data_IF_337614813840
#
_entry.id   IF_337614813840
#
_cell.length_a   1.000
_cell.length_b   1.000
_cell.length_c   1.000
_cell.angle_alpha   90.00
_cell.angle_beta   90.00
_cell.angle_gamma   90.00
#
_symmetry.space_group_name_H-M   'P 1'
#
loop_
_entity.id
_entity.type
_entity.pdbx_description
1 polymer ?
#
# COMPACT_ATOMS: atom_id res chain seq x y z
N UNK A 1 17.98 18.16 28.94
CA UNK A 1 18.05 16.89 28.69
C UNK A 1 16.06 16.85 28.25
N UNK A 2 15.52 17.93 27.76
CA UNK A 2 14.43 17.42 27.63
C UNK A 2 13.41 17.64 26.35
N UNK A 3 14.48 18.48 25.18
CA UNK A 3 14.22 19.04 23.80
C UNK A 3 13.77 17.62 22.72
N UNK A 4 14.72 16.75 22.52
CA UNK A 4 14.45 14.98 22.45
C UNK A 4 12.81 14.87 22.84
N UNK A 5 13.00 14.51 24.58
CA UNK A 5 11.17 14.28 24.13
C UNK A 5 10.39 14.65 23.86
N UNK A 6 10.44 16.12 23.61
CA UNK A 6 9.22 17.02 23.10
C UNK A 6 9.05 16.79 21.41
N UNK A 7 10.36 16.63 20.81
CA UNK A 7 10.07 15.89 19.44
C UNK A 7 9.23 15.06 19.40
N UNK A 8 10.05 13.78 19.82
CA UNK A 8 9.23 12.53 20.57
C UNK A 8 7.87 12.43 20.40
N UNK A 9 7.41 13.00 21.63
CA UNK A 9 6.03 13.17 22.30
C UNK A 9 5.04 14.50 20.80
N UNK A 10 5.76 14.59 19.88
CA UNK A 10 5.22 15.97 19.31
C UNK A 10 4.58 14.30 18.04
N UNK A 11 5.66 13.73 17.43
CA UNK A 11 5.66 12.45 16.63
C UNK A 11 4.44 11.60 17.03
N UNK A 12 4.30 11.50 18.29
CA UNK A 12 3.30 10.28 18.68
C UNK A 12 1.73 10.85 19.07
N UNK A 13 1.84 12.20 18.78
CA UNK A 13 0.16 12.54 19.01
C UNK A 13 -0.38 13.51 17.19
N UNK A 14 0.38 13.06 16.10
CA UNK A 14 0.31 13.45 15.11
C UNK A 14 -0.62 11.88 14.68
N UNK A 15 -1.68 11.85 15.48
CA UNK A 15 -2.69 10.87 14.60
C UNK A 15 -3.55 11.16 13.51
N UNK A 16 -3.37 10.50 12.61
CA UNK A 16 -3.96 11.38 11.09
C UNK A 16 -5.50 11.54 11.30
N UNK A 17 -5.44 12.82 11.56
CA UNK A 17 -7.07 13.47 11.30
C UNK A 17 -7.42 13.46 9.89
N UNK A 18 -8.22 12.50 9.39
CA UNK A 18 -8.80 12.45 8.06
C UNK A 18 -10.63 13.55 8.59
N UNK A 19 -9.28 14.87 7.94
CA UNK A 19 -10.34 15.90 7.95
C UNK A 19 -11.37 15.36 6.84
N UNK A 20 -12.61 15.00 6.31
CA UNK A 20 -13.26 14.68 5.80
C UNK A 20 -13.79 16.27 5.35
N UNK A 21 -12.86 17.05 4.72
CA UNK A 21 -12.94 18.50 3.83
C UNK A 21 -14.89 17.72 2.66
N UNK A 22 -15.60 18.05 3.11
CA UNK A 22 -16.82 18.01 1.84
C UNK A 22 -17.05 19.16 1.27
N UNK A 23 -16.40 18.96 0.15
CA UNK A 23 -16.06 20.43 -0.91
C UNK A 23 -17.96 20.26 -1.03
N UNK A 24 -18.58 21.23 -0.16
CA UNK A 24 -20.06 21.37 -1.16
C UNK A 24 -19.71 22.63 -1.84
N UNK A 25 -19.20 22.91 -2.69
CA UNK A 25 -19.45 23.84 -4.13
C UNK A 25 -20.65 23.81 -3.83
N UNK A 26 -20.99 25.39 -3.67
CA UNK A 26 -22.06 25.48 -3.85
C UNK A 26 -22.31 26.28 -5.03
N UNK A 27 -23.22 25.80 -5.74
CA UNK A 27 -23.52 26.59 -6.91
C UNK A 27 -23.52 28.23 -6.97
N UNK A 28 -22.88 29.02 -7.42
CA UNK A 28 -23.20 30.32 -7.47
C UNK A 28 -24.49 30.25 -8.19
N UNK A 29 -25.31 31.64 -7.36
CA UNK A 29 -26.67 31.37 -7.38
C UNK A 29 -27.44 31.61 -9.01
N UNK A 30 -27.86 31.11 -9.72
CA UNK A 30 -28.40 31.09 -10.87
C UNK A 30 -28.78 32.82 -11.29
N UNK A 31 -27.79 33.54 -11.28
CA UNK A 31 -28.12 34.94 -11.78
C UNK A 31 -28.79 34.70 -13.25
N UNK A 32 -30.25 34.84 -12.99
CA UNK A 32 -31.02 35.30 -14.25
C UNK A 32 -30.01 36.17 -15.67
N UNK A 33 -29.78 35.77 -16.52
CA UNK A 33 -28.86 36.68 -17.24
C UNK A 33 -30.03 37.73 -17.71
N UNK A 34 -30.02 38.93 -16.89
CA UNK A 34 -30.85 39.90 -17.83
C UNK A 34 -30.16 40.32 -18.86
N UNK A 35 -30.92 40.36 -19.81
CA UNK A 35 -30.94 40.50 -21.42
C UNK A 35 -31.57 41.79 -21.04
N UNK A 36 -30.25 42.41 -21.63
CA UNK A 36 -30.16 43.91 -21.97
C UNK A 36 -30.56 44.25 -23.23
N UNK A 37 -31.37 45.18 -23.81
CA UNK A 37 -31.43 45.49 -24.91
C UNK A 37 -31.16 46.90 -25.89
N UNK A 38 -31.12 46.83 -26.86
CA UNK A 38 -30.09 48.25 -27.14
C UNK A 38 -30.50 49.37 -27.20
N UNK A 39 -31.78 49.07 -26.45
CA UNK A 39 -32.62 50.27 -25.91
C UNK A 39 -32.35 50.58 -24.54
N UNK A 40 -31.95 49.96 -23.54
CA UNK A 40 -30.94 49.89 -22.18
C UNK A 40 -29.81 50.46 -22.40
N UNK A 41 -29.25 50.40 -23.30
CA UNK A 41 -27.88 51.00 -23.37
C UNK A 41 -27.96 52.71 -23.38
N UNK A 42 -27.52 53.51 -22.60
CA UNK A 42 -27.22 54.88 -22.71
C UNK A 42 -25.90 55.43 -23.05
N UNK A 43 -25.33 55.71 -24.15
CA UNK A 43 -24.48 56.04 -24.65
C UNK A 43 -23.83 56.99 -24.30
N UNK A 44 -23.10 57.32 -23.45
CA UNK A 44 -22.23 58.54 -22.43
C UNK A 44 -21.87 59.58 -23.69
N UNK A 45 -22.65 60.78 -23.77
CA UNK A 45 -22.58 61.58 -25.57
C UNK A 45 -21.63 62.62 -24.87
N UNK A 46 -20.84 62.74 -23.34
CA UNK A 46 -19.88 63.63 -22.69
C UNK A 46 -18.29 63.64 -23.47
N UNK A 47 -18.05 64.81 -24.11
CA UNK A 47 -16.93 64.78 -25.02
C UNK A 47 -15.37 65.34 -23.52
N UNK A 48 -15.03 64.21 -23.01
CA UNK A 48 -14.34 64.62 -22.66
C UNK A 48 -13.04 65.15 -22.79
N UNK A 49 -12.30 66.46 -22.57
CA UNK A 49 -10.95 66.74 -23.22
C UNK A 49 -9.79 65.80 -23.10
N UNK A 50 -8.99 65.71 -23.91
CA UNK A 50 -8.15 64.46 -23.67
C UNK A 50 -6.91 65.27 -22.74
N UNK A 51 -6.87 65.41 -21.47
CA UNK A 51 -5.71 66.02 -20.08
C UNK A 51 -4.38 65.20 -20.97
N UNK A 52 -3.39 66.10 -21.53
CA UNK A 52 -2.40 65.18 -21.56
C UNK A 52 -1.33 65.88 -20.83
N UNK A 53 0.22 64.56 -20.45
CA UNK A 53 1.27 65.14 -19.58
C UNK A 53 1.74 66.42 -19.81
N UNK A 54 2.67 67.23 -19.02
CA UNK A 54 3.42 68.22 -19.31
C UNK A 54 4.56 67.73 -19.58
N UNK A 55 5.49 68.02 -20.39
CA UNK A 55 6.52 68.27 -21.32
C UNK A 55 7.86 67.21 -20.31
N UNK A 56 7.60 67.06 -19.10
CA UNK A 56 8.70 67.09 -17.69
C UNK A 56 8.23 66.70 -16.89
N UNK A 57 6.71 66.26 -16.97
CA UNK A 57 6.49 65.24 -15.40
C UNK A 57 6.76 64.80 -14.45
N UNK A 58 7.98 63.80 -15.45
CA UNK A 58 8.84 62.81 -14.62
C UNK A 58 10.41 63.21 -13.73
N UNK A 59 10.37 64.73 -13.62
CA UNK A 59 11.18 65.64 -13.14
C UNK A 59 10.45 65.57 -11.49
N UNK A 60 9.09 65.39 -11.74
CA UNK A 60 8.36 66.24 -10.20
C UNK A 60 8.48 64.56 -9.18
N UNK A 61 8.82 63.44 -9.85
CA UNK A 61 8.95 62.11 -9.15
C UNK A 61 10.30 61.62 -9.16
N UNK A 62 11.41 62.36 -8.63
CA UNK A 62 12.85 62.13 -8.63
C UNK A 62 13.52 62.72 -7.18
N UNK A 63 12.41 63.04 -6.84
CA UNK A 63 12.71 63.24 -5.11
C UNK A 63 12.88 61.92 -4.07
N UNK A 64 13.70 62.14 -3.28
CA UNK A 64 13.50 60.63 -2.13
C UNK A 64 12.09 59.76 -1.37
N UNK A 65 11.35 61.05 -1.76
CA UNK A 65 10.38 60.56 -1.52
C UNK A 65 9.56 59.74 -2.63
N UNK A 66 10.03 59.37 -3.85
CA UNK A 66 9.57 58.52 -4.56
C UNK A 66 10.68 57.45 -4.70
N UNK A 67 11.41 57.94 -4.11
CA UNK A 67 12.64 55.90 -4.02
C UNK A 67 11.87 55.56 -3.06
N UNK A 68 10.99 54.34 -3.78
CA UNK A 68 10.53 53.29 -3.27
C UNK A 68 11.92 52.27 -2.37
N UNK A 69 12.37 52.36 -1.36
CA UNK A 69 12.79 51.37 -0.52
C UNK A 69 12.20 49.52 -1.13
N UNK A 70 12.92 49.10 -1.36
CA UNK A 70 12.36 47.62 -1.57
C UNK A 70 12.63 47.19 -0.09
N UNK A 71 11.75 47.21 1.11
CA UNK A 71 11.96 46.41 2.04
C UNK A 71 12.16 45.16 1.76
N UNK A 72 13.58 44.78 1.90
CA UNK A 72 13.93 43.42 1.95
C UNK A 72 12.30 42.34 2.63
N UNK A 73 11.85 41.12 2.04
CA UNK A 73 10.47 41.01 1.98
C UNK A 73 11.54 39.75 3.37
N UNK A 74 10.44 40.28 4.02
CA UNK A 74 11.19 39.42 6.02
C UNK A 74 11.67 37.89 5.66
N UNK A 75 12.66 37.57 5.73
CA UNK A 75 12.94 35.97 5.81
C UNK A 75 11.94 35.18 6.11
N UNK A 76 11.27 34.61 5.19
CA UNK A 76 10.42 33.25 5.41
C UNK A 76 11.39 32.22 6.91
N UNK A 77 10.55 31.76 7.80
CA UNK A 77 11.24 30.87 8.57
C UNK A 77 12.10 29.70 7.81
N UNK A 78 10.94 29.42 6.60
CA UNK A 78 11.96 28.20 5.47
C UNK A 78 13.36 28.86 4.84
N UNK A 79 13.84 30.15 4.27
CA UNK A 79 15.03 30.82 3.97
C UNK A 79 15.70 30.74 5.35
N UNK A 80 15.19 31.19 6.51
CA UNK A 80 16.29 31.38 7.53
C UNK A 80 16.74 29.89 7.81
N UNK A 81 16.06 28.71 8.01
CA UNK A 81 16.17 27.58 7.83
C UNK A 81 17.34 27.33 6.80
N UNK A 82 17.45 27.31 5.51
CA UNK A 82 18.27 27.27 4.56
C UNK A 82 19.66 27.80 4.96
N UNK A 83 19.51 29.18 5.10
CA UNK A 83 20.66 30.06 5.50
C UNK A 83 21.52 29.40 6.72
N UNK A 84 20.69 28.84 7.64
CA UNK A 84 21.56 28.09 8.79
C UNK A 84 21.88 27.27 8.17
N UNK A 85 21.01 25.67 7.77
CA UNK A 85 21.49 24.80 6.81
C UNK A 85 23.09 24.91 6.16
N UNK A 86 23.03 25.93 4.98
CA UNK A 86 23.96 26.31 3.97
C UNK A 86 24.99 26.99 4.93
N UNK A 87 25.21 27.51 6.47
CA UNK A 87 26.72 27.98 7.20
C UNK A 87 26.40 26.81 7.56
N UNK A 88 25.91 25.31 8.01
CA UNK A 88 26.61 24.21 9.02
C UNK A 88 27.33 23.80 8.12
N UNK A 89 26.93 23.70 6.28
CA UNK A 89 27.13 22.61 5.75
C UNK A 89 29.07 23.77 4.93
N UNK A 90 29.26 25.47 4.87
CA UNK A 90 29.84 25.70 4.63
C UNK A 90 31.16 25.70 5.72
N UNK A 91 30.75 25.84 6.84
CA UNK A 91 31.55 25.12 7.89
C UNK A 91 31.96 24.07 8.00
N UNK A 92 31.38 23.01 7.85
CA UNK A 92 31.74 21.36 7.27
C UNK A 92 32.77 21.19 6.25
N UNK A 93 32.68 22.39 5.25
CA UNK A 93 33.27 22.09 3.92
C UNK A 93 34.11 22.59 3.48
N UNK A 94 34.68 23.99 4.37
CA UNK A 94 35.31 25.24 4.13
C UNK A 94 37.15 24.71 4.81
N UNK A 95 37.64 24.16 4.18
CA UNK A 95 39.05 23.76 4.86
C UNK A 95 39.95 24.39 4.17
N UNK A 96 40.31 25.51 5.02
CA UNK A 96 41.57 26.30 4.91
C UNK A 96 42.78 25.45 4.78
N UNK A 97 43.04 24.32 4.61
CA UNK A 97 44.74 23.95 3.98
C UNK A 97 44.37 22.54 3.68
N UNK A 98 45.34 22.43 2.71
CA UNK A 98 45.37 21.01 1.94
C UNK A 98 45.32 19.71 2.28
N UNK A 99 46.07 19.60 3.93
CA UNK A 99 47.17 19.10 4.91
C UNK A 99 44.96 18.55 5.88
N UNK A 100 44.62 19.74 6.25
CA UNK A 100 43.29 19.56 6.98
C UNK A 100 42.13 19.20 6.15
N UNK A 101 42.27 18.96 4.90
CA UNK A 101 40.99 18.89 4.09
C UNK A 101 41.24 17.41 3.73
N UNK A 102 42.35 16.33 3.64
CA UNK A 102 43.18 15.16 3.18
C UNK A 102 42.17 14.21 5.09
N UNK A 103 42.82 15.07 6.02
CA UNK A 103 42.20 14.75 7.31
C UNK A 103 41.37 14.29 7.51
N UNK A 104 40.57 15.48 7.14
CA UNK A 104 38.86 15.99 7.51
C UNK A 104 38.44 14.21 6.74
N UNK A 105 38.92 14.61 5.23
CA UNK A 105 37.94 13.28 4.22
C UNK A 105 38.46 11.86 4.65
N UNK A 106 39.65 12.01 5.15
CA UNK A 106 39.91 10.14 6.00
C UNK A 106 39.36 10.55 6.98
N UNK A 107 38.41 11.11 8.14
CA UNK A 107 38.41 11.07 9.37
C UNK A 107 36.58 10.91 8.99
N UNK A 108 35.71 11.67 7.81
CA UNK A 108 34.77 11.48 7.54
C UNK A 108 34.46 10.13 6.85
N UNK A 109 35.04 9.34 5.52
CA UNK A 109 35.13 8.36 5.39
C UNK A 109 35.51 7.08 6.26
N UNK A 110 36.03 7.68 7.55
CA UNK A 110 36.23 6.57 8.63
C UNK A 110 34.58 6.73 9.39
N UNK A 111 33.96 7.76 9.79
CA UNK A 111 32.76 7.65 10.51
C UNK A 111 31.56 7.08 9.78
N UNK A 112 31.97 7.00 8.40
CA UNK A 112 30.83 6.85 7.28
C UNK A 112 30.83 5.35 7.05
N UNK A 113 32.48 4.64 6.68
CA UNK A 113 32.38 3.23 6.99
C UNK A 113 31.96 2.60 8.26
N UNK A 114 32.09 3.45 10.12
CA UNK A 114 32.00 2.84 10.74
C UNK A 114 30.02 2.89 10.87
N UNK A 115 29.89 4.12 10.50
CA UNK A 115 27.76 3.52 10.44
C UNK A 115 27.42 2.92 9.48
N UNK A 116 28.04 2.77 8.83
CA UNK A 116 27.91 1.39 7.55
C UNK A 116 28.20 -0.20 8.14
N UNK A 117 29.24 0.16 8.78
CA UNK A 117 29.09 -1.02 9.66
C UNK A 117 28.00 -1.27 10.73
N UNK A 118 27.83 -0.55 11.32
CA UNK A 118 26.88 -0.20 12.44
C UNK A 118 25.43 -0.38 11.77
N UNK A 119 25.12 -0.24 10.77
CA UNK A 119 24.03 -0.47 10.05
C UNK A 119 23.81 -1.65 9.56
N UNK A 120 24.73 -1.84 9.19
CA UNK A 120 24.69 -3.62 8.44
C UNK A 120 24.41 -4.46 9.60
N UNK A 121 24.89 -4.35 11.27
CA UNK A 121 24.95 -5.28 12.46
C UNK A 121 23.71 -5.15 12.83
N UNK A 122 22.95 -3.80 12.58
CA UNK A 122 21.71 -3.36 12.98
C UNK A 122 20.64 -4.37 11.94
N UNK A 123 20.86 -4.30 10.36
CA UNK A 123 20.57 -4.76 9.45
C UNK A 123 20.35 -6.68 10.11
N UNK A 124 21.58 -6.89 10.46
CA UNK A 124 21.60 -8.76 10.19
C UNK A 124 20.66 -8.68 12.18
N UNK A 125 20.66 -7.96 12.92
CA UNK A 125 19.98 -8.38 14.41
C UNK A 125 18.79 -8.31 13.86
N UNK A 126 17.85 -7.16 13.24
CA UNK A 126 16.80 -7.01 12.95
C UNK A 126 16.29 -8.28 11.85
N UNK A 127 17.36 -8.96 11.16
CA UNK A 127 16.90 -9.78 10.04
C UNK A 127 16.41 -11.37 10.91
N UNK A 128 17.55 -11.61 12.19
CA UNK A 128 17.61 -12.41 12.83
C UNK A 128 16.35 -12.43 13.80
N UNK A 129 16.19 -11.29 14.34
CA UNK A 129 14.77 -11.41 15.24
C UNK A 129 13.84 -11.27 14.43
N UNK A 130 13.34 -10.19 13.63
CA UNK A 130 12.18 -10.44 13.02
C UNK A 130 11.70 -11.61 11.85
N UNK A 131 12.41 -13.07 12.01
CA UNK A 131 12.03 -14.00 10.95
C UNK A 131 12.29 -13.10 9.05
N UNK A 132 12.58 -11.84 9.44
CA UNK A 132 12.63 -11.79 8.24
C UNK A 132 13.76 -11.36 7.12
N UNK A 133 14.85 -12.47 8.10
CA UNK A 133 15.93 -12.91 7.04
C UNK A 133 15.67 -13.58 5.39
N UNK A 134 14.39 -13.96 5.31
CA UNK A 134 13.57 -14.76 4.24
C UNK A 134 13.72 -13.37 3.26
N UNK A 135 14.22 -12.14 3.12
CA UNK A 135 13.89 -10.81 2.30
C UNK A 135 15.10 -10.80 1.32
N UNK A 136 16.29 -11.27 2.16
CA UNK A 136 17.19 -10.77 1.20
C UNK A 136 17.69 -12.65 0.82
N UNK A 137 17.73 -13.63 1.29
CA UNK A 137 18.28 -14.88 0.99
C UNK A 137 16.89 -15.55 0.56
N UNK A 138 15.65 -15.12 0.75
CA UNK A 138 14.41 -15.72 0.00
C UNK A 138 13.59 -15.54 -1.30
N UNK A 139 13.42 -15.80 -2.10
CA UNK A 139 11.97 -15.64 -2.65
C UNK A 139 11.12 -15.63 -1.81
N UNK A 140 10.70 -14.45 -2.03
CA UNK A 140 9.24 -13.92 -1.38
C UNK A 140 8.13 -15.14 -0.55
N UNK A 141 8.59 -15.83 0.44
CA UNK A 141 7.70 -16.72 1.11
C UNK A 141 6.65 -15.83 2.01
N UNK A 142 6.75 -14.34 2.26
CA UNK A 142 5.64 -13.61 2.97
C UNK A 142 4.62 -13.05 1.83
N UNK A 143 4.25 -13.87 1.29
CA UNK A 143 2.58 -13.20 0.91
C UNK A 143 2.57 -15.35 1.02
N UNK A 144 1.54 -15.93 1.91
CA UNK A 144 1.26 -17.17 1.77
C UNK A 144 0.57 -17.09 -0.06
N UNK A 145 1.21 -17.06 -0.66
CA UNK A 145 1.19 -17.45 -2.40
C UNK A 145 1.56 -19.21 -2.01
N UNK A 146 1.00 -19.73 -1.86
CA UNK A 146 1.40 -20.96 -2.07
C UNK A 146 0.29 -20.86 -3.52
N UNK A 147 0.83 -20.99 -4.75
CA UNK A 147 0.28 -21.13 -5.58
C UNK A 147 -0.77 -22.19 -5.88
N UNK A 148 -1.57 -22.20 -6.33
CA UNK A 148 -3.07 -23.09 -5.91
C UNK A 148 -2.41 -24.20 -7.18
N UNK A 149 -1.67 -23.71 -7.74
CA UNK A 149 -0.79 -24.64 -8.80
C UNK A 149 0.22 -25.57 -8.22
N UNK A 150 0.93 -25.15 -7.17
CA UNK A 150 1.95 -25.67 -6.34
C UNK A 150 1.48 -26.83 -5.60
N UNK A 151 0.22 -26.47 -4.62
CA UNK A 151 -0.21 -27.28 -3.97
C UNK A 151 -0.82 -28.78 -4.68
N UNK A 152 -1.30 -28.31 -5.63
CA UNK A 152 -2.63 -29.37 -6.55
C UNK A 152 -1.09 -30.16 -7.32
N UNK A 153 -0.05 -30.02 -7.70
CA UNK A 153 1.14 -30.19 -8.18
C UNK A 153 1.57 -31.50 -7.42
N UNK A 154 1.37 -31.35 -6.31
CA UNK A 154 2.01 -31.78 -4.96
C UNK A 154 1.52 -32.58 -4.15
N UNK A 155 0.38 -32.93 -4.42
CA UNK A 155 -0.79 -33.21 -3.04
C UNK A 155 -0.50 -33.70 -2.17
N UNK A 156 0.36 -35.01 -2.92
CA UNK A 156 0.50 -36.65 -2.22
C UNK A 156 1.44 -35.89 -0.91
N UNK A 157 2.55 -34.92 -0.79
CA UNK A 157 3.88 -34.37 -0.41
C UNK A 157 3.10 -33.19 0.82
N UNK A 158 1.44 -32.56 1.03
CA UNK A 158 1.26 -31.86 1.70
C UNK A 158 0.95 -32.70 2.75
N UNK A 159 0.92 -31.78 4.27
CA UNK A 159 -0.21 -32.04 4.72
C UNK A 159 -1.71 -31.11 5.44
N UNK A 160 -2.29 -31.76 4.98
CA UNK A 160 -3.84 -30.84 4.93
C UNK A 160 -4.07 -30.44 5.91
N UNK A 161 -3.97 -31.38 7.18
CA UNK A 161 -4.51 -30.74 8.39
C UNK A 161 -4.06 -29.54 8.71
N UNK A 162 -2.42 -29.30 8.64
CA UNK A 162 -1.93 -28.03 8.59
C UNK A 162 -2.32 -27.09 8.66
N UNK A 163 -2.41 -27.35 7.01
CA UNK A 163 -3.33 -26.14 5.56
C UNK A 163 -5.26 -25.33 6.25
N UNK A 164 -5.60 -26.86 6.07
CA UNK A 164 -6.88 -26.66 7.06
C UNK A 164 -6.86 -25.37 7.97
N UNK A 165 -6.15 -26.07 8.91
CA UNK A 165 -6.02 -25.33 10.54
C UNK A 165 -5.89 -23.87 10.42
N UNK A 166 -4.28 -23.43 9.83
CA UNK A 166 -4.45 -22.48 9.37
C UNK A 166 -5.32 -21.44 8.68
N UNK A 167 -6.00 -22.15 7.61
CA UNK A 167 -7.09 -21.56 6.76
C UNK A 167 -8.40 -21.14 7.60
N UNK A 168 -8.53 -22.22 8.30
CA UNK A 168 -9.40 -21.25 9.79
C UNK A 168 -9.82 -20.75 10.38
N UNK A 169 -8.19 -20.40 11.29
CA UNK A 169 -7.10 -19.46 12.13
C UNK A 169 -7.57 -17.80 10.98
N UNK A 170 -6.92 -18.21 9.90
CA UNK A 170 -7.31 -16.76 8.89
C UNK A 170 -8.75 -16.75 9.26
N UNK A 171 -9.87 -17.32 9.29
CA UNK A 171 -10.93 -16.85 8.90
C UNK A 171 -11.47 -17.40 7.22
N UNK A 172 -10.34 -17.68 6.21
CA UNK A 172 -10.55 -18.07 5.12
C UNK A 172 -11.41 -19.25 4.77
N UNK A 173 -12.49 -19.54 5.13
CA UNK A 173 -13.32 -20.71 5.03
C UNK A 173 -13.72 -21.62 3.77
N UNK A 174 -13.75 -21.00 2.81
CA UNK A 174 -13.84 -20.96 1.32
C UNK A 174 -12.20 -22.21 1.04
N UNK A 175 -11.44 -21.10 1.52
CA UNK A 175 -10.10 -22.34 0.94
C UNK A 175 -9.65 -23.17 2.04
N UNK A 176 -10.09 -23.19 3.42
CA UNK A 176 -10.20 -24.43 4.03
C UNK A 176 -11.47 -25.68 3.31
N UNK A 177 -12.33 -25.19 2.32
CA UNK A 177 -12.92 -26.49 1.67
C UNK A 177 -12.22 -26.60 0.65
N UNK A 178 -11.64 -26.32 -0.11
CA UNK A 178 -10.61 -26.34 -1.22
C UNK A 178 -9.57 -27.65 -0.59
N UNK A 179 -9.26 -27.43 0.85
CA UNK A 179 -8.14 -28.06 0.94
C UNK A 179 -8.61 -30.05 1.65
N UNK A 180 -9.70 -29.33 2.14
CA UNK A 180 -10.50 -30.28 2.50
C UNK A 180 -10.85 -31.57 1.04
N UNK A 181 -11.47 -30.69 0.35
CA UNK A 181 -11.73 -31.70 -1.39
C UNK A 181 -10.21 -31.93 -1.76
N UNK A 182 -9.19 -31.69 -1.41
CA UNK A 182 -7.76 -31.71 -2.25
C UNK A 182 -7.47 -33.38 -1.30
N UNK A 183 -7.39 -32.94 0.13
CA UNK A 183 -7.37 -34.31 0.99
C UNK A 183 -8.29 -35.43 0.63
N UNK A 184 -9.38 -35.27 0.19
CA UNK A 184 -10.26 -36.14 -0.49
C UNK A 184 -9.87 -37.11 -1.71
N UNK A 185 -9.25 -36.39 -2.65
CA UNK A 185 -8.69 -36.64 -3.71
C UNK A 185 -7.35 -37.38 -3.27
N UNK A 186 -6.18 -36.68 -2.44
CA UNK A 186 -5.07 -37.64 -1.76
C UNK A 186 -5.71 -38.99 -1.51
N UNK A 187 -6.19 -39.29 -0.74
CA UNK A 187 -6.93 -40.43 -0.32
C UNK A 187 -7.35 -41.22 -0.82
N UNK A 188 -8.58 -40.94 -2.45
CA UNK A 188 -9.04 -41.19 -3.27
C UNK A 188 -7.99 -42.15 -3.73
N UNK A 189 -7.14 -41.60 -3.79
CA UNK A 189 -5.75 -41.68 -4.84
C UNK A 189 -4.71 -42.59 -4.79
N UNK A 190 -4.37 -42.98 -2.81
CA UNK A 190 -3.57 -43.69 -2.18
C UNK A 190 -4.92 -44.64 -1.65
N UNK A 191 -6.08 -45.15 -1.87
CA UNK A 191 -6.86 -46.16 -1.89
C UNK A 191 -7.42 -46.87 -3.24
N UNK A 192 -6.49 -46.23 -4.47
CA UNK A 192 -6.99 -46.81 -5.84
C UNK A 192 -8.17 -46.53 -6.27
N UNK A 193 -9.01 -45.34 -5.80
CA UNK A 193 -10.36 -45.21 -6.53
C UNK A 193 -10.39 -44.53 -8.05
N UNK A 194 -9.28 -43.52 -7.94
CA UNK A 194 -9.00 -42.63 -9.01
C UNK A 194 -7.47 -42.79 -9.21
N UNK A 195 -7.14 -42.27 -10.08
CA UNK A 195 -5.68 -41.91 -10.41
C UNK A 195 -5.62 -40.55 -10.77
N UNK A 196 -5.03 -40.20 -9.87
CA UNK A 196 -4.35 -38.52 -9.73
C UNK A 196 -3.95 -37.89 -11.14
N UNK A 197 -4.45 -36.81 -11.19
CA UNK A 197 -3.90 -35.95 -12.51
C UNK A 197 -4.37 -34.86 -12.18
N UNK A 198 -3.46 -33.53 -12.29
CA UNK A 198 -3.64 -32.23 -12.36
C UNK A 198 -4.84 -31.63 -13.11
N UNK A 199 -4.37 -32.04 -14.49
CA UNK A 199 -5.64 -31.65 -15.94
C UNK A 199 -6.88 -32.50 -15.48
N UNK A 200 -7.42 -33.57 -14.66
CA UNK A 200 -8.59 -34.18 -14.65
C UNK A 200 -9.18 -33.28 -14.18
N UNK A 201 -10.89 -32.97 -14.77
CA UNK A 201 -11.72 -32.70 -13.72
C UNK A 201 -12.35 -33.53 -13.24
N UNK A 202 -13.52 -33.00 -12.19
CA UNK A 202 -14.39 -33.86 -11.08
C UNK A 202 -15.10 -34.82 -12.42
N UNK A 203 -15.39 -34.98 -13.12
CA UNK A 203 -15.92 -35.59 -13.85
C UNK A 203 -15.46 -36.76 -14.24
N UNK A 204 -13.84 -36.54 -14.93
CA UNK A 204 -13.07 -37.66 -15.25
C UNK A 204 -13.12 -38.14 -14.03
N UNK A 205 -12.51 -37.69 -12.87
CA UNK A 205 -12.51 -38.54 -11.66
C UNK A 205 -13.98 -39.25 -11.12
N UNK A 206 -15.12 -38.80 -11.51
CA UNK A 206 -16.10 -39.78 -11.45
C UNK A 206 -16.21 -41.02 -12.19
N UNK A 207 -15.94 -40.83 -13.42
CA UNK A 207 -15.91 -42.32 -14.58
C UNK A 207 -15.08 -43.18 -13.67
N UNK A 208 -14.10 -42.63 -13.25
CA UNK A 208 -12.94 -43.95 -12.53
C UNK A 208 -13.55 -44.79 -11.44
N UNK A 209 -14.38 -44.28 -10.70
CA UNK A 209 -15.08 -44.75 -9.27
C UNK A 209 -16.16 -45.99 -9.58
N UNK A 210 -15.67 -47.16 -9.72
CA UNK A 210 -16.84 -48.29 -9.71
C UNK A 210 -17.36 -48.90 -8.42
N UNK A 211 -17.36 -48.40 -7.73
CA UNK A 211 -18.07 -48.60 -6.44
C UNK A 211 -19.55 -47.65 -6.41
N UNK A 212 -20.57 -48.45 -6.76
CA UNK A 212 -21.76 -47.04 -6.61
C UNK A 212 -21.86 -46.54 -5.68
N UNK A 213 -21.86 -46.79 -4.42
CA UNK A 213 -21.72 -45.83 -3.29
C UNK A 213 -21.08 -44.68 -3.03
N UNK A 214 -19.40 -45.23 -2.98
CA UNK A 214 -18.12 -44.30 -3.11
C UNK A 214 -18.73 -43.12 -4.46
N UNK A 215 -19.30 -43.53 -5.48
CA UNK A 215 -19.81 -42.83 -6.51
C UNK A 215 -20.47 -41.76 -6.01
N UNK A 216 -21.50 -42.15 -5.33
CA UNK A 216 -22.51 -41.39 -5.12
C UNK A 216 -22.57 -40.60 -4.16
N UNK A 217 -21.18 -40.92 -3.11
CA UNK A 217 -20.84 -39.75 -2.11
C UNK A 217 -19.66 -38.90 -2.33
N UNK A 218 -18.86 -39.04 -3.48
CA UNK A 218 -18.27 -38.46 -4.28
C UNK A 218 -18.81 -37.46 -5.04
N UNK A 219 -20.41 -37.65 -5.91
CA UNK A 219 -21.08 -37.13 -6.66
C UNK A 219 -21.52 -35.61 -6.04
N UNK A 220 -21.67 -35.80 -4.15
CA UNK A 220 -22.10 -35.05 -3.14
C UNK A 220 -21.42 -34.12 -3.25
N UNK A 221 -20.02 -34.83 -2.51
CA UNK A 221 -19.06 -33.63 -1.86
C UNK A 221 -18.43 -32.88 -3.29
N UNK A 222 -18.30 -33.32 -4.55
CA UNK A 222 -17.82 -32.54 -5.85
C UNK A 222 -18.89 -31.42 -5.86
N UNK A 223 -20.09 -31.70 -6.02
CA UNK A 223 -21.65 -30.22 -6.13
C UNK A 223 -20.98 -29.90 -5.13
N UNK A 224 -21.00 -30.05 -3.70
CA UNK A 224 -20.33 -28.69 -2.74
C UNK A 224 -19.21 -28.53 -2.32
N UNK A 225 -18.42 -28.77 -3.50
CA UNK A 225 -17.22 -27.98 -3.57
C UNK A 225 -17.19 -27.32 -4.48
N UNK A 226 -17.86 -27.58 -6.02
CA UNK A 226 -18.64 -26.57 -6.79
C UNK A 226 -18.93 -25.42 -6.17
N UNK A 227 -19.85 -25.65 -5.79
CA UNK A 227 -20.63 -24.75 -5.52
C UNK A 227 -19.99 -23.90 -4.38
N UNK A 228 -19.61 -23.76 -3.24
CA UNK A 228 -18.41 -23.44 -2.29
C UNK A 228 -17.51 -22.78 -3.15
N UNK A 229 -16.82 -23.23 -3.74
CA UNK A 229 -15.50 -22.42 -4.47
C UNK A 229 -15.53 -21.79 -5.86
N UNK A 230 -16.42 -22.34 -6.39
CA UNK A 230 -16.98 -21.58 -8.00
C UNK A 230 -18.08 -20.75 -7.81
N UNK A 231 -18.95 -20.93 -6.30
CA UNK A 231 -20.09 -20.08 -6.77
C UNK A 231 -20.38 -18.28 -6.01
N UNK A 232 -19.35 -17.92 -6.30
CA UNK A 232 -19.50 -16.36 -5.92
C UNK A 232 -20.01 -15.56 -4.82
N UNK A 233 -20.57 -16.45 -3.48
CA UNK A 233 -21.46 -16.25 -2.69
C UNK A 233 -20.35 -16.36 -1.22
N UNK A 234 -20.90 -15.49 -0.56
CA UNK A 234 -20.18 -15.60 0.96
C UNK A 234 -21.13 -17.03 1.71
N UNK A 235 -19.94 -17.78 2.33
CA UNK A 235 -20.36 -18.69 2.88
C UNK A 235 -20.89 -18.50 4.19
N UNK A 236 -21.52 -18.24 4.86
CA UNK A 236 -22.67 -18.55 6.25
C UNK A 236 -21.75 -19.65 7.35
N UNK A 237 -21.55 -19.05 8.37
CA UNK A 237 -20.91 -20.33 9.19
C UNK A 237 -21.73 -21.79 9.67
N UNK A 238 -22.96 -21.83 8.97
CA UNK A 238 -24.25 -22.96 9.40
C UNK A 238 -23.66 -23.99 8.06
N UNK A 239 -23.85 -23.14 6.73
CA UNK A 239 -23.31 -24.14 5.35
C UNK A 239 -21.92 -24.55 5.33
N UNK A 240 -21.07 -23.38 5.65
CA UNK A 240 -19.46 -23.87 5.95
C UNK A 240 -19.44 -25.20 7.26
N UNK A 241 -19.97 -25.19 8.44
CA UNK A 241 -19.73 -26.19 9.28
C UNK A 241 -20.61 -27.77 9.00
N UNK A 242 -21.51 -27.48 8.13
CA UNK A 242 -22.07 -28.75 7.51
C UNK A 242 -21.24 -29.27 6.59
N UNK A 243 -21.15 -28.47 5.71
CA UNK A 243 -19.80 -29.10 4.53
C UNK A 243 -18.59 -29.21 5.41
N UNK A 244 -17.85 -28.31 6.10
CA UNK A 244 -16.94 -29.17 6.53
C UNK A 244 -16.85 -30.74 7.40
N UNK A 245 -18.36 -30.70 7.96
CA UNK A 245 -18.31 -32.46 8.85
C UNK A 245 -19.22 -33.50 7.78
N UNK A 246 -19.60 -33.28 6.79
CA UNK A 246 -19.52 -34.10 5.76
C UNK A 246 -17.96 -34.58 5.06
N UNK A 247 -17.40 -33.56 4.89
CA UNK A 247 -15.61 -33.93 4.33
C UNK A 247 -15.17 -34.11 5.44
N UNK A 248 -15.35 -34.19 6.49
CA UNK A 248 -14.40 -34.99 7.51
C UNK A 248 -14.98 -36.49 7.55
N UNK A 249 -16.29 -36.75 7.63
CA UNK A 249 -16.73 -37.77 7.77
C UNK A 249 -16.37 -38.91 6.74
N UNK A 250 -16.81 -38.00 4.82
CA UNK A 250 -16.43 -38.31 3.83
C UNK A 250 -14.88 -39.27 4.09
N UNK A 251 -13.98 -38.36 4.15
CA UNK A 251 -12.56 -38.75 4.02
C UNK A 251 -11.86 -40.12 5.40
N UNK A 252 -12.53 -40.32 6.28
CA UNK A 252 -12.95 -41.58 7.15
C UNK A 252 -12.99 -42.66 6.42
N UNK A 253 -14.50 -42.51 5.65
CA UNK A 253 -15.03 -43.28 4.76
C UNK A 253 -14.10 -43.75 3.49
N UNK A 254 -13.80 -43.03 2.88
CA UNK A 254 -12.65 -43.31 1.79
C UNK A 254 -11.10 -43.58 2.49
N UNK A 255 -11.21 -43.29 3.13
CA UNK A 255 -9.76 -43.93 4.16
C UNK A 255 -9.55 -45.53 4.60
#
# INVERSE_FOLDING_TARGET
MNKILFILYFFLFCSISNAQDSLTTEEPPKISTVKYTEKDIKVDSDSIEAKTFSKNYQKKYKSSDFVYEYKTPEKSLWQRFKDWLASILRNLFSFSTTESSLNFVTIFIRIIAALVIILVIYLIVKAVINKEGQWIFGKNSSKRTVYYSDIEKNIHLLDFEKLIKESLEAGEKRTAVRYYYLWLLKIMAQNNYIEWDIEKTNSDYLYEIQNPKLKEEFTYLSYLYNYIWYGEFEIDETTFSKAQNRFKNSIKTFS
#
